data_IF_731549734484
#
_entry.id   IF_731549734484
#
_cell.length_a   1.000
_cell.length_b   1.000
_cell.length_c   1.000
_cell.angle_alpha   90.00
_cell.angle_beta   90.00
_cell.angle_gamma   90.00
#
_symmetry.space_group_name_H-M   'P 1'
#
loop_
_entity.id
_entity.type
_entity.pdbx_description
1 polymer ?
#
# COMPACT_ATOMS: atom_id res chain seq x y z
N UNK A 1 33.90 -28.02 13.73
CA UNK A 1 33.02 -27.26 14.52
C UNK A 1 32.05 -27.48 13.21
N UNK A 2 30.58 -28.29 14.37
CA UNK A 2 29.43 -27.52 13.17
C UNK A 2 28.76 -26.51 13.37
N UNK A 3 28.23 -26.20 12.16
CA UNK A 3 28.28 -24.76 11.69
C UNK A 3 26.45 -25.06 12.09
N UNK A 4 26.29 -24.38 13.54
CA UNK A 4 24.91 -23.97 13.59
C UNK A 4 23.69 -23.41 12.83
N UNK A 5 23.14 -23.56 11.90
CA UNK A 5 22.15 -22.39 10.97
C UNK A 5 20.66 -22.08 11.97
N UNK A 6 19.97 -21.11 12.22
CA UNK A 6 18.97 -20.82 12.59
C UNK A 6 18.27 -19.90 11.08
N UNK A 7 17.13 -20.52 10.90
CA UNK A 7 16.71 -19.57 9.53
C UNK A 7 15.03 -19.16 10.23
N UNK A 8 15.11 -17.92 9.93
CA UNK A 8 13.85 -17.11 10.53
C UNK A 8 12.90 -16.51 9.77
N UNK A 9 11.60 -17.21 9.19
CA UNK A 9 10.76 -16.66 8.45
C UNK A 9 9.26 -16.61 8.58
N UNK A 10 8.57 -15.56 7.72
CA UNK A 10 6.82 -15.25 7.98
C UNK A 10 6.36 -15.51 6.26
N UNK A 11 5.89 -16.86 6.19
CA UNK A 11 5.20 -16.57 4.52
C UNK A 11 4.33 -15.87 4.29
N UNK A 12 3.10 -15.58 5.16
CA UNK A 12 2.15 -14.85 5.00
C UNK A 12 2.82 -12.98 4.78
N UNK A 13 3.93 -12.43 5.44
CA UNK A 13 4.89 -11.50 4.93
C UNK A 13 5.12 -11.50 3.68
N UNK A 14 5.33 -12.78 3.00
CA UNK A 14 5.80 -12.19 1.15
C UNK A 14 5.35 -11.78 0.54
N UNK A 15 5.92 -10.26 0.68
CA UNK A 15 4.96 -9.40 -0.45
C UNK A 15 5.70 -8.65 -1.41
N UNK A 16 6.82 -9.70 -1.99
CA UNK A 16 7.78 -8.33 -2.44
C UNK A 16 8.44 -9.42 -3.63
N UNK A 17 7.24 -10.47 -4.20
CA UNK A 17 7.10 -11.23 -5.42
C UNK A 17 7.58 -10.55 -7.02
N UNK A 18 6.65 -9.28 -6.70
CA UNK A 18 7.06 -8.71 -7.68
C UNK A 18 8.53 -7.84 -8.62
N UNK A 19 9.02 -8.09 -7.15
CA UNK A 19 10.98 -7.41 -7.21
C UNK A 19 11.42 -8.99 -6.94
N UNK A 20 11.18 -10.33 -7.60
CA UNK A 20 11.63 -11.13 -8.15
C UNK A 20 12.12 -11.79 -6.45
N UNK A 21 11.45 -11.55 -5.54
CA UNK A 21 11.47 -12.59 -4.30
C UNK A 21 11.20 -13.99 -4.70
N UNK A 22 11.83 -14.94 -4.30
CA UNK A 22 11.14 -16.37 -4.55
C UNK A 22 10.05 -17.08 -3.49
N UNK A 23 8.86 -16.50 -3.82
CA UNK A 23 7.74 -17.29 -3.11
C UNK A 23 7.66 -18.38 -2.28
N UNK A 24 9.22 -19.41 -2.78
CA UNK A 24 9.29 -20.87 -2.09
C UNK A 24 10.56 -21.07 -1.69
N UNK A 25 10.78 -19.37 -1.13
CA UNK A 25 12.24 -19.58 -0.59
C UNK A 25 12.38 -20.55 0.79
N UNK A 26 11.30 -21.09 1.65
CA UNK A 26 11.19 -21.15 3.07
C UNK A 26 11.03 -22.63 2.49
N UNK A 27 9.77 -22.48 1.65
CA UNK A 27 9.99 -24.65 0.90
C UNK A 27 11.30 -25.21 0.24
N UNK A 28 11.67 -24.13 -0.28
CA UNK A 28 13.52 -24.61 -1.03
C UNK A 28 14.18 -24.73 0.36
N UNK A 29 14.49 -23.89 1.60
CA UNK A 29 14.84 -24.33 2.55
C UNK A 29 14.84 -25.31 3.54
N UNK A 30 14.05 -25.42 3.56
CA UNK A 30 13.06 -27.01 4.22
C UNK A 30 13.40 -28.35 3.65
N UNK A 31 13.61 -28.48 1.94
CA UNK A 31 13.72 -29.63 1.24
C UNK A 31 15.44 -29.83 1.38
N UNK A 32 16.24 -29.00 1.57
CA UNK A 32 17.28 -29.04 1.40
C UNK A 32 18.22 -28.79 2.51
N UNK A 33 17.64 -28.59 4.23
CA UNK A 33 18.56 -28.43 5.21
C UNK A 33 17.49 -29.58 5.75
N UNK A 34 16.52 -29.90 5.34
CA UNK A 34 15.57 -30.54 6.79
C UNK A 34 15.65 -30.32 7.97
N UNK A 35 15.12 -28.66 8.40
CA UNK A 35 15.59 -28.46 9.58
C UNK A 35 14.19 -28.84 10.86
N UNK A 36 14.71 -28.53 12.31
CA UNK A 36 13.79 -28.85 13.04
C UNK A 36 12.88 -27.53 12.87
N UNK A 37 11.61 -27.61 12.66
CA UNK A 37 10.86 -26.45 12.80
C UNK A 37 9.68 -26.17 14.25
N UNK A 38 9.67 -25.10 14.21
CA UNK A 38 8.99 -24.21 15.33
C UNK A 38 8.86 -22.72 15.00
N UNK A 39 6.94 -23.18 15.40
CA UNK A 39 5.63 -22.44 14.97
C UNK A 39 5.98 -20.92 15.70
N UNK A 40 5.97 -19.61 15.16
CA UNK A 40 5.42 -18.94 16.11
C UNK A 40 3.69 -18.50 15.86
N UNK A 41 3.11 -18.78 16.92
CA UNK A 41 1.90 -18.91 16.66
C UNK A 41 1.11 -17.76 17.38
N UNK A 42 1.77 -17.00 18.19
CA UNK A 42 1.29 -15.77 19.42
C UNK A 42 1.89 -14.73 18.98
N UNK A 43 0.62 -13.36 18.33
CA UNK A 43 1.17 -12.39 18.33
C UNK A 43 1.10 -11.30 19.83
N UNK A 44 2.23 -10.74 20.16
CA UNK A 44 2.35 -9.49 21.53
C UNK A 44 1.98 -8.26 20.83
N UNK A 45 2.62 -7.81 19.10
CA UNK A 45 1.91 -6.59 18.68
C UNK A 45 0.39 -6.76 18.71
N UNK A 46 -0.55 -7.56 18.03
CA UNK A 46 -1.49 -7.00 17.85
C UNK A 46 -2.80 -7.74 18.63
N UNK A 47 -3.71 -6.78 19.42
CA UNK A 47 -4.65 -7.46 20.30
C UNK A 47 -5.66 -8.47 19.52
N UNK A 48 -6.16 -9.06 20.05
CA UNK A 48 -6.76 -10.92 19.90
C UNK A 48 -8.11 -10.27 18.58
N UNK A 49 -8.61 -8.80 19.11
CA UNK A 49 -10.41 -8.06 17.87
C UNK A 49 -8.92 -7.92 16.95
N UNK A 50 -8.22 -7.07 16.56
CA UNK A 50 -7.37 -7.34 15.49
C UNK A 50 -6.84 -8.55 14.52
N UNK A 51 -6.40 -9.30 15.25
CA UNK A 51 -6.15 -11.09 14.70
C UNK A 51 -7.52 -11.65 14.25
N UNK A 52 -8.29 -11.63 14.71
CA UNK A 52 -10.20 -11.51 14.15
C UNK A 52 -9.97 -11.24 12.29
N UNK A 53 -9.56 -10.11 12.21
CA UNK A 53 -9.53 -9.38 10.83
C UNK A 53 -8.83 -10.53 9.92
N UNK A 54 -7.93 -11.50 10.41
CA UNK A 54 -6.64 -12.02 9.54
C UNK A 54 -7.03 -13.75 9.59
N UNK A 55 -7.63 -14.01 10.62
CA UNK A 55 -7.92 -15.74 11.25
C UNK A 55 -7.87 -16.63 9.57
N UNK A 56 -8.95 -15.71 8.27
CA UNK A 56 -9.03 -16.23 7.62
C UNK A 56 -7.57 -16.30 6.53
N UNK A 57 -6.58 -16.13 6.68
CA UNK A 57 -5.52 -16.27 6.05
C UNK A 57 -4.35 -17.16 6.93
N UNK A 58 -4.70 -16.79 8.05
CA UNK A 58 -3.95 -17.07 9.42
C UNK A 58 -4.39 -17.99 10.51
N UNK A 59 -5.06 -18.93 10.49
CA UNK A 59 -6.15 -19.69 11.32
C UNK A 59 -5.63 -20.05 12.64
N UNK A 60 -4.39 -20.55 12.96
CA UNK A 60 -3.30 -20.45 13.94
C UNK A 60 -2.92 -19.44 14.65
N UNK A 61 -3.12 -18.33 14.38
CA UNK A 61 -2.54 -17.41 14.86
C UNK A 61 -3.47 -16.75 16.32
N UNK A 62 -3.11 -16.66 16.93
CA UNK A 62 -4.25 -16.12 18.56
C UNK A 62 -2.61 -14.85 18.58
N UNK A 63 -3.37 -14.19 20.20
CA UNK A 63 -2.85 -12.73 20.86
C UNK A 63 -2.48 -13.45 22.04
N UNK A 64 -1.33 -12.53 22.84
CA UNK A 64 -1.72 -12.42 24.40
C UNK A 64 -2.06 -11.13 24.77
N UNK A 65 -2.59 -10.63 23.76
CA UNK A 65 -3.08 -8.82 24.05
C UNK A 65 -4.31 -8.84 23.43
N UNK A 66 -5.46 -8.63 24.95
CA UNK A 66 -6.45 -8.50 24.83
C UNK A 66 -6.86 -6.98 24.31
N UNK A 67 -8.15 -6.62 24.29
CA UNK A 67 -8.71 -5.31 23.71
C UNK A 67 -8.22 -4.96 22.02
N UNK A 68 -8.46 -3.97 22.15
CA UNK A 68 -8.48 -3.38 20.69
C UNK A 68 -9.88 -3.08 19.81
N UNK A 69 -9.86 -2.39 18.48
CA UNK A 69 -11.33 -2.63 18.28
C UNK A 69 -10.93 -2.32 16.23
N UNK A 70 -11.93 -2.96 15.82
CA UNK A 70 -11.74 -2.92 14.67
C UNK A 70 -13.44 -1.89 14.20
N UNK A 71 -13.03 -1.06 12.98
CA UNK A 71 -14.36 -0.26 12.86
C UNK A 71 -14.04 -0.26 11.51
N UNK A 72 -15.81 0.16 10.88
CA UNK A 72 -15.89 0.47 9.31
C UNK A 72 -16.35 1.86 9.50
N UNK A 73 -15.56 2.75 8.71
CA UNK A 73 -16.29 3.91 8.10
C UNK A 73 -16.89 4.20 6.77
N UNK A 74 -17.89 4.63 6.54
CA UNK A 74 -18.38 4.36 5.23
C UNK A 74 -17.88 6.04 4.47
N UNK A 75 -16.67 5.98 3.56
CA UNK A 75 -16.13 7.22 2.88
C UNK A 75 -15.42 7.63 3.26
N UNK A 76 -14.11 8.05 2.31
CA UNK A 76 -12.47 8.82 3.00
C UNK A 76 -13.28 10.71 2.99
N UNK A 77 -14.64 11.11 2.37
CA UNK A 77 -14.28 12.68 2.63
C UNK A 77 -14.93 12.91 4.20
N UNK A 78 -15.76 12.27 4.86
CA UNK A 78 -16.14 12.62 6.49
C UNK A 78 -15.20 12.25 7.06
N UNK A 79 -14.37 11.47 7.09
CA UNK A 79 -12.90 10.41 8.13
C UNK A 79 -12.47 11.79 8.31
N UNK A 80 -12.28 12.52 9.70
CA UNK A 80 -11.60 13.61 10.59
C UNK A 80 -10.04 12.26 11.04
N UNK A 81 -9.15 12.08 10.02
CA UNK A 81 -8.05 11.73 10.50
C UNK A 81 -6.88 12.59 11.58
N UNK A 82 -6.80 11.54 12.86
CA UNK A 82 -5.86 12.04 13.92
C UNK A 82 -4.76 11.87 13.16
N UNK A 83 -3.89 13.06 14.25
CA UNK A 83 -2.93 13.26 13.61
C UNK A 83 -2.11 11.86 13.82
N UNK A 84 -1.86 11.49 14.52
CA UNK A 84 -1.12 10.16 15.04
C UNK A 84 -1.82 8.21 14.41
N UNK A 85 -1.63 8.44 12.79
CA UNK A 85 -1.87 7.04 12.30
C UNK A 85 -1.27 6.97 11.27
N UNK A 86 -1.31 5.20 10.59
CA UNK A 86 -1.22 5.18 9.29
C UNK A 86 -2.43 5.00 8.51
N UNK A 87 -2.36 5.41 7.61
CA UNK A 87 -3.15 5.83 6.52
C UNK A 87 -2.73 4.83 5.38
N UNK A 88 -3.15 3.49 5.16
CA UNK A 88 -2.81 2.33 4.41
C UNK A 88 -3.05 1.77 3.05
N UNK A 89 -3.10 2.26 1.93
CA UNK A 89 -3.51 1.77 0.95
C UNK A 89 -3.30 0.65 -0.11
N UNK A 90 -3.88 -0.19 -0.77
CA UNK A 90 -2.97 -1.38 -2.25
C UNK A 90 -2.33 -0.19 -2.92
N UNK A 91 -3.00 0.68 -3.34
CA UNK A 91 -2.56 1.52 -4.15
C UNK A 91 -2.19 2.74 -4.60
N UNK A 92 -1.48 3.22 -4.76
CA UNK A 92 -1.06 5.27 -4.89
C UNK A 92 -2.46 5.94 -5.09
N UNK A 93 -3.20 5.91 -6.00
CA UNK A 93 -4.41 6.33 -6.22
C UNK A 93 -5.17 7.21 -5.43
N UNK A 94 -5.50 6.19 -4.16
CA UNK A 94 -6.03 6.55 -3.16
C UNK A 94 -5.28 7.37 -2.21
N UNK A 95 -3.81 7.52 -2.13
CA UNK A 95 -2.81 8.19 -1.27
C UNK A 95 -3.28 9.51 -1.70
N UNK A 96 -3.08 9.67 -2.92
CA UNK A 96 -2.66 11.07 -3.91
C UNK A 96 -4.07 12.13 -3.44
N UNK A 97 -5.16 11.25 -3.94
CA UNK A 97 -6.36 11.80 -3.46
C UNK A 97 -6.99 12.78 -2.12
N UNK A 98 -6.33 11.70 -0.89
CA UNK A 98 -6.37 12.36 0.16
C UNK A 98 -5.09 13.14 0.83
N UNK A 99 -4.13 12.75 0.09
CA UNK A 99 -2.60 13.69 0.08
C UNK A 99 -3.41 15.45 -0.63
N UNK A 100 -3.96 15.19 -1.37
CA UNK A 100 -5.09 16.42 -2.13
C UNK A 100 -6.05 17.13 -1.02
N UNK A 101 -6.60 16.77 -0.44
CA UNK A 101 -7.58 16.60 0.36
C UNK A 101 -6.64 17.73 1.72
N UNK A 102 -5.62 16.99 2.11
CA UNK A 102 -5.13 17.32 3.40
C UNK A 102 -4.38 19.17 2.78
N UNK A 103 -4.10 19.03 1.76
CA UNK A 103 -3.23 20.03 1.28
C UNK A 103 -4.31 20.77 1.50
N UNK A 104 -5.56 20.65 0.58
CA UNK A 104 -6.67 21.77 0.94
C UNK A 104 -7.25 22.16 2.69
N UNK A 105 -7.47 21.32 3.11
CA UNK A 105 -7.39 21.40 4.93
C UNK A 105 -6.31 22.18 5.46
N UNK A 106 -5.24 22.31 4.59
CA UNK A 106 -4.51 22.80 5.45
C UNK A 106 -3.49 21.68 6.41
N UNK A 107 -3.91 20.54 6.45
CA UNK A 107 -3.80 19.26 7.44
C UNK A 107 -2.09 18.82 7.42
N UNK A 108 -1.22 19.05 7.65
CA UNK A 108 -0.10 17.74 8.22
C UNK A 108 -0.06 16.60 7.74
N UNK A 109 1.05 16.02 6.80
CA UNK A 109 1.05 14.55 6.58
C UNK A 109 2.47 13.93 6.30
N UNK A 110 3.06 12.55 6.37
CA UNK A 110 3.87 12.48 5.55
C UNK A 110 3.73 11.46 4.90
N UNK A 111 4.36 11.71 3.70
CA UNK A 111 4.16 10.54 2.65
C UNK A 111 5.90 10.52 2.01
N UNK A 112 5.98 9.29 1.45
CA UNK A 112 7.28 8.69 1.21
C UNK A 112 7.90 10.00 -0.15
N UNK A 113 9.43 10.06 0.13
CA UNK A 113 9.81 11.06 -0.28
C UNK A 113 9.90 10.65 -2.04
N UNK A 114 10.79 9.35 -2.25
CA UNK A 114 10.46 8.54 -3.56
C UNK A 114 9.51 8.60 -4.11
N UNK A 115 8.24 8.19 -3.17
CA UNK A 115 7.20 8.70 -4.32
C UNK A 115 7.13 10.02 -4.78
N UNK A 116 7.26 10.89 -3.67
CA UNK A 116 6.88 12.72 -4.41
C UNK A 116 7.97 12.68 -5.80
N UNK A 117 8.65 12.13 -5.60
CA UNK A 117 9.62 12.57 -6.80
C UNK A 117 9.57 11.69 -7.26
N UNK A 118 8.82 10.71 -7.67
CA UNK A 118 8.47 9.85 -8.85
C UNK A 118 6.99 10.30 -9.50
N UNK A 119 5.94 11.18 -8.50
CA UNK A 119 5.11 12.08 -9.12
C UNK A 119 5.68 13.02 -9.98
N UNK A 120 5.99 13.61 -9.56
CA UNK A 120 6.64 14.81 -9.65
C UNK A 120 7.26 14.38 -11.67
N UNK A 121 8.51 13.91 -11.60
CA UNK A 121 8.45 13.59 -12.63
C UNK A 121 7.68 12.64 -13.44
N UNK A 122 6.82 11.97 -13.16
CA UNK A 122 5.39 11.41 -13.84
C UNK A 122 4.48 12.88 -14.26
N UNK A 123 4.55 13.53 -13.84
CA UNK A 123 3.29 14.59 -13.87
C UNK A 123 3.89 15.95 -14.96
N UNK A 124 5.29 16.01 -14.76
CA UNK A 124 5.99 17.17 -15.62
C UNK A 124 6.23 16.33 -17.14
N UNK A 125 6.28 14.86 -17.11
CA UNK A 125 6.48 14.26 -18.44
C UNK A 125 5.05 14.34 -19.35
N UNK A 126 4.31 13.75 -18.44
CA UNK A 126 2.89 13.40 -19.06
C UNK A 126 2.01 15.11 -19.06
N UNK A 127 1.88 16.22 -18.24
CA UNK A 127 1.29 17.23 -18.50
C UNK A 127 2.25 18.50 -18.77
N UNK A 128 3.31 18.13 -19.48
CA UNK A 128 4.46 19.45 -20.34
C UNK A 128 3.43 19.55 -21.56
N UNK A 129 3.36 21.12 -21.59
CA UNK A 129 2.83 21.92 -22.48
C UNK A 129 1.13 21.40 -22.40
N UNK A 130 0.70 21.06 -21.49
CA UNK A 130 -1.04 20.74 -21.34
C UNK A 130 -1.20 22.05 -21.11
N UNK A 131 -2.32 22.58 -21.69
CA UNK A 131 -3.36 24.35 -21.42
C UNK A 131 -4.62 23.69 -20.45
N UNK A 132 -4.95 22.67 -21.05
CA UNK A 132 -6.36 22.06 -20.04
C UNK A 132 -6.34 20.97 -19.28
N UNK A 133 -7.55 20.23 -18.28
CA UNK A 133 -7.29 19.09 -17.84
C UNK A 133 -7.41 18.09 -19.09
N UNK A 134 -8.51 18.12 -20.10
CA UNK A 134 -8.81 17.59 -21.39
C UNK A 134 -8.01 17.36 -21.69
N UNK A 135 -6.83 17.84 -22.00
CA UNK A 135 -6.05 17.61 -22.68
C UNK A 135 -4.39 17.02 -21.89
N UNK A 136 -4.57 17.01 -20.85
CA UNK A 136 -3.89 16.54 -19.49
C UNK A 136 -4.73 14.98 -19.35
N UNK A 137 -5.74 14.68 -19.50
CA UNK A 137 -6.27 13.44 -19.28
C UNK A 137 -6.12 12.75 -21.10
N UNK A 138 -6.19 13.30 -21.90
CA UNK A 138 -5.60 12.62 -23.23
C UNK A 138 -4.62 12.15 -23.42
N UNK A 139 -3.44 12.83 -23.13
CA UNK A 139 -2.16 12.78 -23.09
C UNK A 139 -1.62 11.63 -21.78
N UNK A 140 -2.48 11.65 -20.46
CA UNK A 140 -2.22 10.54 -19.86
C UNK A 140 -2.79 8.86 -20.42
N UNK A 141 -3.85 9.07 -21.30
CA UNK A 141 -4.62 8.10 -21.88
C UNK A 141 -3.37 7.44 -22.80
N UNK A 142 -2.67 8.65 -24.04
CA UNK A 142 -1.37 8.10 -24.80
C UNK A 142 -0.31 7.51 -24.26
N UNK A 143 0.08 8.30 -23.30
CA UNK A 143 1.17 7.61 -22.87
C UNK A 143 0.75 6.35 -21.83
N UNK A 144 -0.28 6.11 -21.46
CA UNK A 144 -0.62 4.77 -20.89
C UNK A 144 -0.65 3.73 -21.55
N UNK A 145 -1.20 4.00 -23.05
CA UNK A 145 -1.43 2.89 -24.00
C UNK A 145 0.03 2.83 -24.65
N UNK A 146 0.79 3.84 -24.81
CA UNK A 146 2.19 3.60 -25.34
C UNK A 146 3.37 2.81 -24.40
N UNK A 147 3.13 2.68 -22.94
CA UNK A 147 3.96 1.97 -22.04
C UNK A 147 3.48 0.38 -22.28
N UNK A 148 2.04 0.48 -22.16
CA UNK A 148 1.70 -0.84 -22.17
C UNK A 148 1.84 -1.49 -23.15
N UNK A 149 2.22 -1.36 -24.13
CA UNK A 149 2.84 -1.73 -25.83
C UNK A 149 4.16 -1.92 -25.28
N UNK A 150 4.55 -1.19 -24.70
CA UNK A 150 6.25 -1.31 -24.45
C UNK A 150 6.58 -2.13 -23.70
N UNK A 151 5.62 -2.62 -22.77
CA UNK A 151 5.59 -3.24 -21.66
C UNK A 151 5.70 -4.75 -22.14
N UNK A 152 4.47 -5.56 -23.45
CA UNK A 152 4.19 -6.73 -23.62
C UNK A 152 5.16 -7.94 -23.39
N UNK A 153 3.95 -8.67 -22.26
CA UNK A 153 4.85 -9.77 -21.83
C UNK A 153 5.28 -9.58 -20.32
N UNK A 154 5.23 -8.63 -20.32
CA UNK A 154 5.76 -8.55 -18.42
C UNK A 154 4.64 -8.28 -17.69
N UNK A 155 3.85 -9.00 -16.78
CA UNK A 155 2.86 -8.68 -15.83
C UNK A 155 2.92 -7.91 -14.69
N UNK A 156 4.14 -7.50 -14.15
CA UNK A 156 4.59 -6.75 -12.96
C UNK A 156 4.83 -5.35 -13.79
N UNK A 157 5.37 -5.42 -14.90
CA UNK A 157 5.63 -4.16 -15.49
C UNK A 157 4.67 -3.17 -15.75
N UNK A 158 2.90 -4.11 -16.09
CA UNK A 158 1.68 -3.46 -16.15
C UNK A 158 1.26 -3.16 -15.32
N UNK A 159 1.16 -3.84 -14.24
CA UNK A 159 0.26 -3.67 -12.79
C UNK A 159 1.06 -2.12 -12.25
N UNK A 160 2.32 -1.94 -12.68
CA UNK A 160 3.13 -0.65 -12.09
C UNK A 160 2.54 0.48 -13.30
N UNK A 161 2.88 0.05 -14.40
CA UNK A 161 2.31 1.12 -15.40
C UNK A 161 0.83 1.84 -14.99
N UNK A 162 -0.23 0.59 -14.94
CA UNK A 162 -1.84 0.69 -14.29
C UNK A 162 -1.81 1.79 -13.01
N UNK A 163 -0.51 1.07 -11.79
CA UNK A 163 -1.23 1.83 -10.66
C UNK A 163 -0.44 3.55 -10.36
N UNK A 164 0.28 3.82 -12.45
CA UNK A 164 1.19 5.06 -12.42
C UNK A 164 0.18 5.98 -12.71
N UNK A 165 -0.22 5.66 -14.02
CA UNK A 165 -1.29 6.54 -14.30
C UNK A 165 -2.68 6.60 -13.59
N UNK A 166 -3.43 5.70 -13.29
CA UNK A 166 -4.53 5.90 -11.61
C UNK A 166 -3.90 7.04 -11.22
N UNK A 167 -2.46 7.15 -10.43
CA UNK A 167 -2.53 8.03 -9.68
C UNK A 167 -2.22 9.19 -10.32
N UNK A 168 -2.10 9.38 -12.01
CA UNK A 168 -2.13 10.87 -12.41
C UNK A 168 -3.77 11.36 -12.48
N UNK A 169 -4.55 10.20 -13.24
CA UNK A 169 -5.49 10.53 -13.59
C UNK A 169 -6.37 10.88 -11.83
N UNK A 170 -6.22 10.39 -10.94
CA UNK A 170 -6.55 10.54 -9.82
C UNK A 170 -6.42 12.09 -9.51
N UNK A 171 -5.27 12.61 -9.54
CA UNK A 171 -5.04 14.19 -9.81
C UNK A 171 -5.82 14.61 -10.48
N UNK A 172 -5.98 14.61 -11.62
CA UNK A 172 -6.90 15.30 -12.36
C UNK A 172 -8.25 15.24 -12.51
N UNK A 173 -8.95 14.32 -11.33
CA UNK A 173 -9.84 13.87 -11.19
C UNK A 173 -10.45 14.97 -9.78
N UNK A 174 -9.60 15.12 -9.27
CA UNK A 174 -10.07 16.21 -8.29
C UNK A 174 -9.31 17.56 -8.38
N UNK A 175 -8.75 18.09 -9.51
CA UNK A 175 -8.15 19.26 -10.10
C UNK A 175 -9.10 19.95 -10.30
N UNK A 176 -9.13 21.18 -10.28
CA UNK A 176 -10.53 22.36 -10.81
C UNK A 176 -9.74 23.18 -12.34
N UNK A 177 -8.22 22.77 -12.17
CA UNK A 177 -7.48 23.51 -13.42
C UNK A 177 -6.33 23.10 -13.54
N UNK A 178 -5.58 23.21 -14.68
CA UNK A 178 -4.00 23.25 -14.77
C UNK A 178 -3.56 23.34 -13.60
N UNK A 179 -3.68 24.96 -13.14
CA UNK A 179 -2.89 25.10 -12.14
C UNK A 179 -3.18 24.82 -11.05
N UNK A 180 -4.18 23.94 -10.41
CA UNK A 180 -4.57 23.41 -9.32
C UNK A 180 -3.12 22.07 -9.21
N UNK A 181 -3.04 21.67 -9.85
CA UNK A 181 -2.43 20.63 -10.09
C UNK A 181 -0.71 20.67 -9.83
N UNK A 182 -0.34 22.15 -10.43
CA UNK A 182 1.10 22.37 -10.63
C UNK A 182 1.25 22.98 -8.80
N UNK A 183 0.41 23.71 -8.05
CA UNK A 183 0.19 24.11 -7.27
C UNK A 183 0.44 22.90 -5.77
N UNK A 184 -0.62 21.87 -6.59
CA UNK A 184 -0.65 20.60 -5.71
C UNK A 184 0.75 19.69 -5.43
N UNK A 185 1.53 20.06 -6.71
CA UNK A 185 2.61 19.16 -6.93
C UNK A 185 3.42 20.17 -5.89
N UNK A 186 4.09 21.33 -6.01
CA UNK A 186 4.65 22.51 -4.92
C UNK A 186 4.12 21.83 -3.53
N UNK A 187 3.11 22.43 -3.32
CA UNK A 187 2.57 22.17 -2.13
C UNK A 187 2.91 20.53 -1.11
N UNK A 188 2.68 19.69 -2.10
CA UNK A 188 2.68 18.25 -1.82
C UNK A 188 4.19 17.68 -1.35
N UNK A 189 5.39 19.33 -1.74
CA UNK A 189 6.70 18.64 -0.97
C UNK A 189 6.97 19.43 0.28
N UNK A 190 5.92 20.82 0.58
CA UNK A 190 5.79 21.57 1.85
C UNK A 190 5.19 20.57 3.09
N UNK A 191 4.43 20.16 2.65
CA UNK A 191 3.32 19.46 3.64
C UNK A 191 3.41 18.26 3.60
N UNK A 192 4.50 17.77 3.44
CA UNK A 192 4.80 16.66 3.30
C UNK A 192 6.03 16.55 4.48
N UNK A 193 5.94 16.64 5.68
CA UNK A 193 6.45 16.79 6.75
C UNK A 193 6.88 15.07 7.69
N UNK A 194 8.51 14.75 7.34
CA UNK A 194 9.06 13.67 7.60
C UNK A 194 8.74 13.23 9.10
N UNK A 195 7.98 14.42 10.31
CA UNK A 195 8.20 14.65 11.34
C UNK A 195 6.87 14.59 12.13
N UNK A 196 5.63 15.02 10.49
CA UNK A 196 4.24 14.42 10.75
C UNK A 196 4.37 13.18 11.59
N UNK A 197 3.47 12.32 12.07
CA UNK A 197 2.87 11.53 12.58
C UNK A 197 1.57 10.77 11.69
N UNK A 198 0.80 11.60 11.09
CA UNK A 198 -0.24 11.15 10.31
C UNK A 198 1.00 10.78 8.50
N UNK A 199 0.63 9.42 8.48
CA UNK A 199 1.56 8.85 7.67
C UNK A 199 0.65 8.11 6.60
N UNK A 200 0.68 8.64 5.31
CA UNK A 200 0.08 8.18 3.95
C UNK A 200 1.22 7.18 3.06
N UNK A 201 0.60 5.77 3.08
CA UNK A 201 1.84 4.55 2.49
C UNK A 201 1.13 3.76 1.88
N UNK A 202 1.88 3.24 0.85
CA UNK A 202 1.34 1.70 0.08
C UNK A 202 1.10 0.75 1.67
N UNK A 203 0.46 -0.35 1.00
CA UNK A 203 1.08 -1.34 2.09
C UNK A 203 2.61 -2.09 2.10
N UNK A 204 3.00 -2.07 0.54
CA UNK A 204 4.43 -2.53 0.98
C UNK A 204 5.55 -1.64 1.55
N UNK A 205 5.07 -0.35 1.57
CA UNK A 205 6.21 0.78 2.74
C UNK A 205 5.61 0.57 4.15
N UNK A 206 4.58 0.31 4.25
CA UNK A 206 4.14 -0.35 6.02
C UNK A 206 4.89 -1.39 6.60
N UNK A 207 5.53 -2.17 5.46
CA UNK A 207 6.14 -3.22 6.36
C UNK A 207 7.37 -2.79 6.85
N UNK A 208 7.11 -3.56 8.33
CA UNK A 208 7.89 -3.84 9.48
C UNK A 208 7.55 -2.37 10.50
N UNK A 209 6.30 -1.30 9.59
CA UNK A 209 6.88 -0.34 10.78
C UNK A 209 4.98 -1.07 11.57
N UNK A 210 4.70 0.37 12.57
CA UNK A 210 3.62 -0.18 13.78
C UNK A 210 3.49 0.82 14.30
N UNK A 211 1.94 1.02 14.64
CA UNK A 211 1.03 2.67 14.82
C UNK A 211 0.00 1.80 15.88
N UNK A 212 -0.20 2.96 16.90
CA UNK A 212 -1.68 2.87 17.27
C UNK A 212 -3.04 2.88 16.79
N UNK A 213 -3.19 3.50 15.86
CA UNK A 213 -4.28 3.22 14.67
C UNK A 213 -4.00 3.00 13.34
N UNK A 214 -4.64 2.43 12.56
CA UNK A 214 -4.33 2.01 11.08
C UNK A 214 -5.57 2.40 10.79
N UNK A 215 -5.85 3.02 9.47
CA UNK A 215 -6.56 3.42 8.79
C UNK A 215 -6.33 2.71 7.40
N UNK A 216 -7.50 1.63 7.13
CA UNK A 216 -7.24 0.79 5.53
C UNK A 216 -8.36 1.19 4.46
N UNK A 217 -7.34 1.68 3.57
CA UNK A 217 -8.31 2.53 2.68
C UNK A 217 -8.82 1.50 1.33
N UNK A 218 -9.81 1.45 1.13
CA UNK A 218 -10.63 0.34 0.47
C UNK A 218 -9.90 -1.14 0.36
N UNK A 219 -9.89 -1.90 1.56
CA UNK A 219 -9.65 -3.16 1.79
C UNK A 219 -9.73 -4.08 0.48
N UNK A 220 -10.75 -3.76 -0.37
CA UNK A 220 -11.50 -4.52 -1.33
C UNK A 220 -10.59 -4.68 -2.64
N UNK A 221 -9.48 -3.53 -2.36
CA UNK A 221 -8.79 -3.57 -3.64
C UNK A 221 -7.96 -4.56 -3.71
N UNK A 222 -6.93 -5.58 -2.64
CA UNK A 222 -6.26 -6.71 -2.51
C UNK A 222 -7.73 -7.77 -3.04
N UNK A 223 -8.94 -8.06 -2.70
CA UNK A 223 -10.12 -8.94 -3.19
C UNK A 223 -9.70 -8.78 -4.60
N UNK A 224 -10.07 -7.22 -5.07
CA UNK A 224 -9.90 -7.11 -6.77
C UNK A 224 -8.70 -7.84 -7.53
N UNK A 225 -7.53 -7.26 -6.93
CA UNK A 225 -6.12 -8.20 -7.65
C UNK A 225 -6.15 -9.75 -7.17
N UNK A 226 -6.54 -10.13 -5.98
CA UNK A 226 -6.30 -11.23 -5.62
C UNK A 226 -7.18 -12.23 -7.17
N UNK A 227 -8.39 -11.63 -7.38
CA UNK A 227 -9.72 -11.99 -8.40
C UNK A 227 -8.77 -12.23 -9.72
N UNK A 228 -7.67 -11.13 -10.27
CA UNK A 228 -7.40 -11.42 -11.44
C UNK A 228 -5.88 -11.76 -11.38
N UNK A 229 -5.75 -11.86 -9.93
CA UNK A 229 -4.56 -13.14 -10.13
C UNK A 229 -4.10 -14.31 -11.08
N UNK A 230 -3.61 -14.90 -11.70
CA UNK A 230 -3.44 -15.85 -12.62
C UNK A 230 -2.86 -17.40 -11.70
N UNK A 231 -1.66 -17.25 -10.99
CA UNK A 231 -1.12 -17.95 -10.19
C UNK A 231 -1.20 -17.81 -8.64
N UNK A 232 -1.50 -19.06 -8.13
CA UNK A 232 -1.59 -19.44 -6.86
C UNK A 232 -0.93 -18.86 -6.12
N UNK A 233 0.64 -18.53 -6.03
CA UNK A 233 1.14 -17.24 -5.31
C UNK A 233 0.95 -15.61 -5.38
N UNK A 234 0.28 -15.55 -6.49
CA UNK A 234 0.19 -14.22 -6.69
C UNK A 234 -1.31 -14.05 -5.64
N UNK A 235 -2.10 -14.66 -5.59
CA UNK A 235 -3.02 -14.64 -4.95
C UNK A 235 -2.57 -14.90 -3.28
N UNK A 236 -1.97 -15.62 -3.08
CA UNK A 236 -1.19 -15.35 -1.77
C UNK A 236 -0.71 -14.40 -1.29
N UNK A 237 0.05 -14.04 -2.23
CA UNK A 237 0.72 -12.46 -2.39
C UNK A 237 -0.77 -11.38 -1.79
N UNK A 238 -1.66 -11.27 -2.64
CA UNK A 238 -2.86 -10.86 -2.30
C UNK A 238 -3.17 -10.69 -0.65
N UNK A 239 -3.11 -11.85 -0.22
CA UNK A 239 -4.23 -12.31 1.43
C UNK A 239 -2.88 -11.82 2.24
N UNK A 240 -1.12 -11.89 1.53
CA UNK A 240 -0.42 -11.40 2.66
C UNK A 240 -0.32 -10.19 3.24
N UNK A 241 -0.64 -9.13 1.82
CA UNK A 241 -0.71 -7.77 1.56
C UNK A 241 -1.60 -7.20 2.57
N UNK A 242 -2.91 -8.46 2.25
CA UNK A 242 -4.12 -7.61 3.50
C UNK A 242 -3.35 -7.89 4.94
N UNK A 243 -3.27 -8.93 4.85
CA UNK A 243 -2.44 -9.27 6.61
C UNK A 243 -1.99 -8.46 6.94
N UNK A 244 -0.44 -7.93 5.74
CA UNK A 244 0.39 -7.13 6.68
C UNK A 244 -0.44 -5.57 7.15
N UNK A 245 -1.19 -5.42 6.06
CA UNK A 245 -2.40 -4.00 5.87
C UNK A 245 -2.42 -4.47 7.94
N UNK A 246 -3.36 -5.01 7.75
CA UNK A 246 -4.07 -5.61 9.61
C UNK A 246 -3.22 -5.26 10.59
N UNK A 247 -2.22 -5.82 10.49
CA UNK A 247 -1.44 -6.61 11.11
C UNK A 247 -0.10 -4.91 11.44
N UNK A 248 -0.50 -3.80 11.19
CA UNK A 248 0.24 -2.81 11.39
C UNK A 248 -0.45 -1.87 12.65
N UNK A 249 -1.47 -2.57 12.70
CA UNK A 249 -2.51 -1.98 13.61
C UNK A 249 -1.62 -2.31 15.18
N UNK A 250 -1.34 -1.57 16.78
CA UNK A 250 -1.05 -1.94 17.69
C UNK A 250 -2.71 -1.86 18.87
N UNK A 251 -3.51 -1.15 18.26
CA UNK A 251 -4.79 -0.74 19.28
C UNK A 251 -6.27 -0.80 18.37
N UNK A 252 -6.46 -0.30 17.23
CA UNK A 252 -7.33 0.22 16.54
C UNK A 252 -7.00 0.46 15.03
N UNK A 253 -8.27 -0.42 14.40
CA UNK A 253 -7.72 -0.57 12.64
C UNK A 253 -9.38 -0.26 11.96
N UNK A 254 -9.12 0.37 10.98
CA UNK A 254 -10.27 1.12 10.54
C UNK A 254 -10.43 0.76 9.06
N UNK A 255 -11.36 -0.05 8.77
CA UNK A 255 -11.81 -0.43 7.19
C UNK A 255 -12.22 0.73 6.51
N UNK A 256 -11.90 1.35 5.54
CA UNK A 256 -12.56 2.46 4.64
C UNK A 256 -13.36 1.98 3.46
N UNK A 257 -14.45 2.59 3.23
CA UNK A 257 -15.07 1.86 1.63
C UNK A 257 -14.80 2.99 0.71
#
# INVERSE_FOLDING_TARGET
PTKRIVFVGDMNQAIYGFRGSDPYAIEKIKNHYSPIEYQLTESFRCPQEIITAVKHIVPNITSKKTGGSIETADGNRDIDFPDECFIISRTNSNLVKLAYKFIQENKHFSIGGTFIAQLKRDLNRVFNGCVSLTGMRENVVDQYEKELDRAKGNKWNITSIENKYDSLLAIINVATSPEDIHTFVKNLAMHSDSASCRKLMTIHAAKGLETPTVYFIKPDTCAYFKEKSESQWEKQQEDNLYYVACTRALNKLVFTK
#
